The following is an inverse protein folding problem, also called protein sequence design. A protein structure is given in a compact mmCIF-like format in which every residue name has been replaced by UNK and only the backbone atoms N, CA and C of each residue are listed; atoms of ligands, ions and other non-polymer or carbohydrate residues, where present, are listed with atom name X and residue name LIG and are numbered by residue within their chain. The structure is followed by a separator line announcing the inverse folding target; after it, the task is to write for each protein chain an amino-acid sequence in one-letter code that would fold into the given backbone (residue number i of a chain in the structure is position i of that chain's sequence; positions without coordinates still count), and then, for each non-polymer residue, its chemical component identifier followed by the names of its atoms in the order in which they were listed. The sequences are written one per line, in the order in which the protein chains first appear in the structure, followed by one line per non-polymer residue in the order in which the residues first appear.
data_IF_757424255559
#
_entry.id   IF_757424255559
#
_cell.length_a   1.000
_cell.length_b   1.000
_cell.length_c   1.000
_cell.angle_alpha   90.00
_cell.angle_beta   90.00
_cell.angle_gamma   90.00
#
_symmetry.space_group_name_H-M   'P 1'
#
loop_
_entity.id
_entity.type
_entity.pdbx_description
1 polymer ?
#
# COMPACT_ATOMS: atom_id res chain seq x y z
N UNK A 1 -0.54 -22.03 17.76
CA UNK A 1 -1.84 -21.08 18.24
C UNK A 1 -1.30 -20.58 19.82
N UNK A 2 0.00 -19.49 19.74
CA UNK A 2 -0.38 -18.88 21.06
C UNK A 2 -0.24 -17.10 20.42
N UNK A 3 -1.47 -16.76 20.14
CA UNK A 3 -1.58 -15.24 20.12
C UNK A 3 -1.54 -14.90 21.65
N UNK A 4 -0.19 -13.90 21.35
CA UNK A 4 -0.13 -13.01 22.70
C UNK A 4 -0.65 -12.03 23.06
N UNK A 5 -1.73 -12.37 24.22
CA UNK A 5 -2.66 -11.67 24.94
C UNK A 5 -2.66 -10.10 24.17
N UNK A 6 -3.99 -9.49 24.14
CA UNK A 6 -3.05 -7.83 23.54
C UNK A 6 -3.22 -7.25 24.26
N UNK A 7 -2.87 -7.06 25.72
CA UNK A 7 -1.85 -6.36 26.44
C UNK A 7 -0.37 -6.26 26.44
N UNK A 8 0.25 -7.77 25.73
CA UNK A 8 1.66 -7.46 25.46
C UNK A 8 1.61 -7.30 24.16
N UNK A 9 1.30 -7.36 23.14
CA UNK A 9 1.01 -6.86 22.09
C UNK A 9 1.37 -5.37 22.24
N UNK A 10 0.57 -4.47 23.17
CA UNK A 10 0.56 -2.90 23.48
C UNK A 10 1.93 -2.79 24.24
N UNK A 11 2.36 -3.41 25.42
CA UNK A 11 3.68 -3.19 25.61
C UNK A 11 4.83 -3.36 24.86
N UNK A 12 4.89 -4.41 24.43
CA UNK A 12 5.96 -4.57 23.11
C UNK A 12 6.24 -3.49 22.57
N UNK A 13 4.98 -2.74 21.38
CA UNK A 13 4.76 -1.70 20.85
C UNK A 13 5.02 -0.81 21.30
N UNK A 14 4.69 -0.14 23.10
CA UNK A 14 5.50 0.91 23.34
C UNK A 14 6.79 0.82 23.40
N UNK A 15 7.22 -0.32 24.17
CA UNK A 15 8.39 -0.69 24.17
C UNK A 15 9.62 -0.29 22.99
N UNK A 16 9.20 -0.50 21.87
CA UNK A 16 9.73 -0.31 20.58
C UNK A 16 9.70 1.08 20.50
N UNK A 17 8.00 1.49 20.36
CA UNK A 17 8.47 3.50 20.21
C UNK A 17 9.49 3.67 20.88
N UNK A 18 9.96 3.73 22.18
CA UNK A 18 10.96 4.13 23.43
C UNK A 18 11.98 3.51 22.27
N UNK A 19 12.43 2.47 22.09
CA UNK A 19 13.70 2.55 21.68
C UNK A 19 13.71 2.87 20.23
N UNK A 20 12.76 3.27 19.43
CA UNK A 20 13.07 3.83 18.01
C UNK A 20 13.25 5.28 18.22
N UNK A 21 13.21 5.84 19.28
CA UNK A 21 13.38 7.57 19.61
C UNK A 21 14.44 7.34 20.59
N UNK A 22 15.48 6.42 20.01
CA UNK A 22 16.84 6.83 20.54
C UNK A 22 17.73 7.36 19.81
N UNK A 23 18.86 8.17 19.78
CA UNK A 23 19.71 9.28 18.94
C UNK A 23 20.22 8.32 18.12
N UNK A 24 20.29 8.90 17.08
CA UNK A 24 20.87 8.31 15.67
C UNK A 24 21.89 7.20 15.75
N UNK A 25 22.94 8.07 16.29
CA UNK A 25 24.36 7.08 16.69
C UNK A 25 23.94 5.94 17.60
N UNK A 26 22.78 6.02 18.62
CA UNK A 26 22.87 4.64 19.50
C UNK A 26 21.74 3.38 18.34
N UNK A 27 21.21 3.98 17.89
CA UNK A 27 20.61 2.91 16.71
C UNK A 27 21.52 2.62 16.20
N UNK A 28 21.86 3.31 15.73
CA UNK A 28 23.11 2.66 14.34
C UNK A 28 24.52 1.92 15.35
N UNK A 29 24.85 1.96 16.61
CA UNK A 29 25.48 0.94 17.53
C UNK A 29 24.80 -0.02 17.87
N UNK A 30 23.40 0.01 17.97
CA UNK A 30 22.84 -1.18 18.60
C UNK A 30 22.54 -2.38 16.90
N UNK A 31 22.43 -1.46 15.99
CA UNK A 31 22.12 -2.17 14.75
C UNK A 31 23.67 -2.60 14.42
N UNK A 32 24.75 -3.05 14.92
CA UNK A 32 26.02 -3.52 14.52
C UNK A 32 27.20 -1.89 13.57
N UNK A 33 26.30 -1.18 13.68
CA UNK A 33 27.25 0.10 12.93
C UNK A 33 27.03 0.26 11.71
N UNK A 34 26.39 -0.96 10.82
CA UNK A 34 26.07 -0.70 9.86
C UNK A 34 25.07 0.24 8.73
N UNK A 35 25.65 1.18 7.50
CA UNK A 35 24.46 2.28 7.08
C UNK A 35 24.05 1.10 5.80
N UNK A 36 23.17 1.06 5.57
CA UNK A 36 22.28 0.62 4.28
C UNK A 36 22.66 1.77 3.05
N UNK A 37 23.19 1.86 1.86
CA UNK A 37 23.47 3.23 0.94
C UNK A 37 22.98 2.38 -0.08
N UNK A 38 22.61 2.32 -1.63
CA UNK A 38 22.09 2.04 -2.79
C UNK A 38 22.16 3.26 -3.48
N UNK A 39 23.29 3.58 -4.79
CA UNK A 39 23.05 4.58 -5.61
C UNK A 39 22.68 5.81 -4.61
N UNK A 40 23.48 6.54 -4.00
CA UNK A 40 23.18 7.68 -3.16
C UNK A 40 22.21 7.90 -2.68
N UNK A 41 20.85 6.85 -2.10
CA UNK A 41 20.33 6.80 -1.24
C UNK A 41 20.50 6.29 0.26
N UNK A 42 20.08 6.75 1.36
CA UNK A 42 20.36 5.77 2.91
C UNK A 42 18.94 5.16 3.26
N UNK A 43 19.04 3.83 3.75
CA UNK A 43 17.90 3.13 4.23
C UNK A 43 18.12 4.34 5.53
N UNK A 44 16.54 4.08 5.54
CA UNK A 44 15.86 5.08 7.26
C UNK A 44 17.00 4.03 8.33
N UNK A 45 17.36 4.83 9.43
CA UNK A 45 17.79 4.12 10.65
C UNK A 45 16.87 3.68 11.44
N UNK A 46 15.71 4.14 11.69
CA UNK A 46 14.89 3.04 12.53
C UNK A 46 14.34 1.50 11.58
N UNK A 47 14.38 2.09 10.51
CA UNK A 47 14.02 0.66 9.28
C UNK A 47 14.68 -0.08 9.54
N UNK A 48 16.27 0.33 9.13
CA UNK A 48 17.86 -0.38 9.82
C UNK A 48 17.87 -1.23 11.23
N UNK A 49 17.44 -0.35 11.43
CA UNK A 49 17.51 -0.92 13.23
C UNK A 49 16.75 -2.19 13.35
N UNK A 50 15.55 -1.54 13.22
CA UNK A 50 14.21 -3.01 12.70
C UNK A 50 14.79 -4.14 12.13
N UNK A 51 15.29 -3.82 11.21
CA UNK A 51 15.77 -4.90 9.93
C UNK A 51 17.36 -5.79 11.00
N UNK A 52 17.79 -5.01 11.30
CA UNK A 52 19.31 -5.76 11.67
C UNK A 52 19.40 -5.99 12.81
N UNK A 53 18.05 -6.12 13.85
CA UNK A 53 17.76 -6.10 15.50
C UNK A 53 17.05 -7.06 15.81
N UNK A 54 15.00 -7.13 15.05
CA UNK A 54 13.94 -7.77 14.91
C UNK A 54 14.38 -8.57 14.10
N UNK A 55 14.38 -8.52 13.07
CA UNK A 55 14.54 -9.38 11.69
C UNK A 55 15.51 -9.16 10.81
N UNK A 56 16.36 -9.71 11.31
CA UNK A 56 17.55 -11.05 11.25
C UNK A 56 18.08 -11.76 12.18
N UNK A 57 17.50 -12.72 11.72
CA UNK A 57 18.19 -14.12 12.87
C UNK A 57 19.28 -14.78 12.40
N UNK A 58 19.89 -15.61 13.65
CA UNK A 58 21.03 -16.27 13.11
C UNK A 58 21.36 -17.26 12.38
N UNK A 59 20.16 -17.67 12.01
CA UNK A 59 20.05 -18.60 10.88
C UNK A 59 20.34 -18.54 9.50
N UNK A 60 20.57 -17.62 9.13
CA UNK A 60 20.46 -16.94 8.03
C UNK A 60 18.60 -16.36 6.87
N UNK A 61 17.59 -16.92 7.76
CA UNK A 61 16.34 -16.12 7.31
C UNK A 61 16.33 -15.17 7.32
N UNK A 62 15.46 -13.73 6.46
CA UNK A 62 15.35 -12.80 6.61
C UNK A 62 13.95 -12.68 6.60
N UNK A 63 13.25 -12.47 8.16
CA UNK A 63 11.99 -12.80 8.34
C UNK A 63 11.05 -11.24 7.62
N UNK A 64 10.34 -12.04 7.07
CA UNK A 64 9.25 -10.95 6.01
C UNK A 64 9.61 -11.52 4.74
N UNK A 65 10.72 -12.47 4.20
CA UNK A 65 10.83 -13.12 2.80
C UNK A 65 10.16 -14.14 2.71
N UNK A 66 9.33 -14.66 1.74
CA UNK A 66 8.70 -15.26 1.10
C UNK A 66 10.32 -16.78 0.62
N UNK A 67 10.93 -16.44 0.49
CA UNK A 67 12.14 -17.07 0.58
C UNK A 67 12.59 -18.26 1.27
N UNK A 68 12.52 -19.28 0.98
CA UNK A 68 12.68 -20.87 2.63
C UNK A 68 11.65 -20.82 3.51
N UNK A 69 10.39 -20.15 3.14
CA UNK A 69 9.23 -20.62 4.04
C UNK A 69 8.00 -21.12 3.31
N UNK A 70 7.06 -21.34 3.52
CA UNK A 70 5.79 -21.69 3.50
C UNK A 70 4.91 -20.51 2.80
N UNK A 71 4.06 -20.28 2.16
CA UNK A 71 2.69 -19.00 1.80
C UNK A 71 2.50 -18.82 2.99
N UNK A 72 2.14 -19.85 3.73
CA UNK A 72 1.24 -19.99 4.90
C UNK A 72 1.83 -19.71 6.42
N UNK A 73 3.57 -19.77 6.35
CA UNK A 73 4.16 -18.88 7.34
C UNK A 73 4.61 -17.85 7.20
N UNK A 74 4.81 -17.61 5.89
CA UNK A 74 4.90 -16.11 5.26
C UNK A 74 4.09 -15.23 5.76
N UNK A 75 2.74 -15.39 5.10
CA UNK A 75 1.38 -15.37 5.94
C UNK A 75 1.25 -14.57 8.07
N UNK A 76 1.75 -15.83 8.21
CA UNK A 76 1.42 -15.68 9.58
C UNK A 76 2.71 -14.46 10.05
N UNK A 77 4.22 -14.32 9.60
CA UNK A 77 5.01 -13.50 9.62
C UNK A 77 4.58 -12.03 9.49
N UNK A 78 4.17 -11.69 8.11
CA UNK A 78 3.49 -10.94 7.77
C UNK A 78 2.69 -10.38 8.72
N UNK A 79 1.52 -11.11 9.15
CA UNK A 79 0.35 -10.63 10.18
C UNK A 79 1.07 -10.33 11.45
N UNK A 80 2.19 -10.81 11.34
CA UNK A 80 2.60 -10.26 13.04
C UNK A 80 2.98 -9.29 12.92
N UNK A 81 4.20 -9.32 12.26
CA UNK A 81 4.54 -7.87 11.48
C UNK A 81 3.29 -6.82 11.77
N UNK A 82 2.73 -6.98 10.97
CA UNK A 82 1.57 -5.89 11.29
C UNK A 82 0.77 -5.55 12.34
N UNK A 83 0.68 -6.18 13.28
CA UNK A 83 0.07 -5.98 14.71
C UNK A 83 1.23 -5.12 15.38
N UNK A 84 2.43 -5.85 15.05
CA UNK A 84 3.43 -4.44 15.94
C UNK A 84 3.64 -2.99 15.26
N UNK A 85 3.70 -3.14 14.31
CA UNK A 85 3.56 -2.00 13.70
C UNK A 85 2.27 -1.17 13.30
N UNK A 86 1.20 -1.72 14.02
CA UNK A 86 -0.30 -0.96 13.80
C UNK A 86 -0.23 0.68 14.32
N UNK A 87 -0.97 1.28 13.87
CA UNK A 87 -1.40 2.65 14.05
C UNK A 87 -1.51 3.35 15.63
N UNK A 88 -0.50 4.66 15.73
CA UNK A 88 -0.32 5.19 17.31
C UNK A 88 -1.85 5.44 17.83
N UNK A 89 -1.48 5.21 19.06
CA UNK A 89 -2.80 5.49 19.93
C UNK A 89 -3.15 7.19 19.91
N UNK A 90 -2.39 8.11 19.17
CA UNK A 90 -2.42 9.32 18.77
C UNK A 90 -3.76 9.64 17.55
N UNK A 91 -3.37 8.16 16.66
CA UNK A 91 -4.31 8.07 15.79
C UNK A 91 -5.99 8.21 16.22
N UNK A 92 -6.66 8.45 16.17
CA UNK A 92 -8.11 8.43 16.59
C UNK A 92 -9.24 8.15 15.36
N UNK A 93 -9.28 7.17 14.94
CA UNK A 93 -10.30 5.88 13.98
C UNK A 93 -10.99 5.27 14.80
N UNK A 94 -11.97 4.99 14.26
CA UNK A 94 -12.98 3.56 14.58
C UNK A 94 -12.93 2.87 13.32
N UNK A 95 -12.58 1.35 13.79
CA UNK A 95 -12.34 0.66 12.64
C UNK A 95 -13.66 -0.30 12.70
N UNK A 96 -14.14 -0.96 11.90
CA UNK A 96 -15.38 -1.79 12.14
C UNK A 96 -15.12 -2.48 10.92
N UNK A 97 -16.08 -3.80 10.99
CA UNK A 97 -16.08 -4.66 9.63
C UNK A 97 -17.84 -4.20 8.84
N UNK A 98 -17.14 -4.45 7.17
CA UNK A 98 -18.28 -3.89 6.43
C UNK A 98 -18.04 -4.23 6.05
N UNK A 99 -19.28 -5.11 5.15
CA UNK A 99 -19.15 -6.08 4.12
C UNK A 99 -21.04 -6.23 3.44
N UNK A 100 -21.62 -7.00 2.89
CA UNK A 100 -22.92 -7.41 2.60
C UNK A 100 -23.03 -8.33 3.00
N UNK A 101 -22.05 -8.97 4.12
CA UNK A 101 -22.27 -10.65 4.54
C UNK A 101 -22.30 -11.95 3.58
N UNK A 102 -21.70 -11.35 2.69
CA UNK A 102 -21.57 -12.15 1.23
C UNK A 102 -20.11 -12.40 0.69
N UNK A 103 -19.83 -12.09 -0.33
CA UNK A 103 -18.46 -11.73 -0.91
C UNK A 103 -17.98 -10.19 -0.75
N UNK A 104 -18.59 -9.66 -0.18
CA UNK A 104 -17.73 -8.06 -0.17
C UNK A 104 -17.50 -7.97 1.29
N UNK A 105 -16.33 -8.13 2.18
CA UNK A 105 -15.88 -8.23 3.56
C UNK A 105 -15.18 -7.23 3.76
N UNK A 106 -14.72 -6.28 4.58
CA UNK A 106 -13.37 -5.70 4.69
C UNK A 106 -13.58 -4.82 5.85
N UNK A 107 -12.59 -4.24 5.82
CA UNK A 107 -12.71 -3.29 7.05
C UNK A 107 -13.18 -1.46 6.88
N UNK A 108 -13.90 -1.14 7.73
CA UNK A 108 -14.19 0.40 7.59
C UNK A 108 -13.47 1.51 9.17
N UNK A 109 -12.81 2.49 8.08
CA UNK A 109 -11.86 3.44 9.12
C UNK A 109 -12.51 4.26 8.70
N UNK A 110 -13.44 5.45 9.96
CA UNK A 110 -14.31 6.15 10.41
C UNK A 110 -12.76 7.20 10.92
N UNK A 111 -12.27 8.30 10.23
CA UNK A 111 -11.85 9.23 11.24
C UNK A 111 -12.67 9.93 12.58
N UNK A 112 -12.70 10.70 13.50
CA UNK A 112 -13.41 10.77 14.43
C UNK A 112 -14.06 12.41 13.54
N UNK A 113 -13.85 12.95 13.36
CA UNK A 113 -14.37 13.59 12.20
C UNK A 113 -14.13 13.79 10.67
N UNK A 114 -15.26 13.46 9.90
CA UNK A 114 -14.91 13.19 8.20
C UNK A 114 -15.35 14.82 7.56
N UNK A 115 -14.72 14.60 6.64
CA UNK A 115 -14.63 16.34 6.00
C UNK A 115 -15.77 16.35 5.45
N UNK A 116 -16.61 16.75 4.84
CA UNK A 116 -17.97 16.86 4.22
C UNK A 116 -17.66 17.14 2.52
N UNK A 117 -16.99 17.39 2.26
CA UNK A 117 -16.39 17.13 1.00
C UNK A 117 -14.91 15.89 0.68
N UNK A 118 -14.65 15.35 1.82
CA UNK A 118 -14.26 14.13 1.47
C UNK A 118 -15.21 12.96 0.65
N UNK A 119 -14.39 12.41 -0.40
CA UNK A 119 -14.72 10.92 -0.67
C UNK A 119 -14.32 10.29 0.28
N UNK A 120 -15.07 8.69 -0.14
CA UNK A 120 -15.00 7.27 0.65
C UNK A 120 -13.44 7.25 -0.43
N UNK A 121 -12.37 6.83 0.38
CA UNK A 121 -11.04 5.98 -0.60
C UNK A 121 -11.18 4.75 -0.26
N UNK A 122 -11.94 3.94 -1.30
CA UNK A 122 -12.05 2.27 -1.21
C UNK A 122 -10.25 2.29 -1.90
N UNK A 123 -9.61 1.32 -0.47
CA UNK A 123 -7.73 0.96 -0.32
C UNK A 123 -8.12 -0.15 -0.59
N UNK A 124 -7.49 -0.64 -1.70
CA UNK A 124 -6.94 -2.07 -1.95
C UNK A 124 -5.75 -2.14 -1.00
N UNK A 125 -5.72 -3.37 -0.56
CA UNK A 125 -4.82 -3.41 0.69
C UNK A 125 -3.24 -3.82 -0.05
N UNK A 126 -1.93 -3.82 0.65
CA UNK A 126 -0.86 -4.68 0.20
C UNK A 126 -0.83 -6.21 0.21
N UNK A 127 0.20 -6.45 -0.24
CA UNK A 127 0.75 -8.52 -0.33
C UNK A 127 0.62 -9.16 -1.03
N UNK A 128 1.37 -8.11 -2.31
CA UNK A 128 1.50 -9.07 -3.49
C UNK A 128 0.40 -9.76 -4.22
N UNK A 129 -1.00 -9.98 -3.67
CA UNK A 129 -2.19 -10.60 -3.85
C UNK A 129 -1.83 -12.03 -3.53
N UNK A 130 -0.76 -11.98 -2.56
CA UNK A 130 -0.44 -12.76 -1.60
C UNK A 130 -0.86 -13.60 0.04
N UNK A 131 0.00 -12.22 0.01
CA UNK A 131 0.47 -11.90 1.82
C UNK A 131 -0.85 -11.78 2.53
N UNK A 132 -1.57 -12.37 3.50
CA UNK A 132 -2.29 -11.16 4.40
C UNK A 132 -3.55 -10.85 4.29
N UNK A 133 -4.13 -9.23 4.57
CA UNK A 133 -5.02 -8.98 4.31
C UNK A 133 -5.61 -7.26 4.84
N UNK A 134 -6.57 -7.37 4.80
CA UNK A 134 -6.72 -5.70 5.33
C UNK A 134 -6.15 -5.36 6.47
N UNK A 135 -5.58 -6.23 7.42
CA UNK A 135 -4.49 -5.81 8.60
C UNK A 135 -2.95 -5.37 8.18
N UNK A 136 -2.52 -5.29 6.45
CA UNK A 136 -1.34 -5.33 6.35
C UNK A 136 -1.36 -3.82 6.24
N UNK A 137 -2.23 -3.21 5.77
CA UNK A 137 -2.64 -1.51 5.11
C UNK A 137 -3.24 -1.02 6.21
N UNK A 138 -3.77 -1.81 7.67
CA UNK A 138 -4.33 -1.08 8.26
C UNK A 138 -3.95 0.31 9.23
N UNK A 139 -2.63 0.47 9.52
CA UNK A 139 -1.75 0.95 9.63
C UNK A 139 -1.67 2.61 9.11
N UNK A 140 -1.17 2.59 7.85
CA UNK A 140 -0.96 3.62 6.50
C UNK A 140 -2.91 3.56 6.78
N UNK A 141 -3.81 3.07 6.36
CA UNK A 141 -5.38 3.80 6.19
C UNK A 141 -5.68 4.52 7.24
N UNK A 142 -5.62 4.02 8.37
CA UNK A 142 -6.12 4.43 9.80
C UNK A 142 -5.23 5.87 9.88
N UNK A 143 -4.12 6.06 9.67
CA UNK A 143 -3.27 7.62 9.65
C UNK A 143 -3.84 8.29 8.77
N UNK A 144 -3.62 7.46 7.13
CA UNK A 144 -4.46 7.96 6.33
C UNK A 144 -6.04 8.85 6.55
N UNK A 145 -6.32 8.33 6.77
CA UNK A 145 -7.91 8.50 7.08
C UNK A 145 -8.08 9.58 8.39
N UNK A 146 -7.40 9.81 9.17
CA UNK A 146 -7.50 10.42 10.56
C UNK A 146 -6.62 11.80 9.93
N UNK A 147 -5.22 11.86 8.91
CA UNK A 147 -4.96 13.44 8.87
C UNK A 147 -5.49 14.08 7.68
N UNK A 148 -6.13 13.11 7.04
CA UNK A 148 -7.06 13.53 5.84
C UNK A 148 -8.89 13.56 6.22
N UNK A 149 -8.89 13.38 7.12
CA UNK A 149 -10.43 13.59 7.81
C UNK A 149 -11.27 12.64 6.71
N UNK A 150 -10.40 11.85 5.76
CA UNK A 150 -11.42 10.83 4.84
C UNK A 150 -11.67 9.33 5.38
N UNK A 151 -13.21 9.02 5.10
CA UNK A 151 -13.59 7.51 5.33
C UNK A 151 -12.56 6.34 4.50
N UNK A 152 -12.27 5.42 5.08
CA UNK A 152 -11.51 4.03 4.07
C UNK A 152 -12.22 2.68 4.00
N UNK A 153 -12.41 2.29 3.02
CA UNK A 153 -12.84 0.84 3.08
C UNK A 153 -12.10 0.05 2.67
N UNK A 154 -11.35 -0.67 3.20
CA UNK A 154 -9.87 -1.61 2.96
C UNK A 154 -10.67 -2.82 2.92
N UNK A 155 -11.32 -3.16 1.72
CA UNK A 155 -11.81 -4.40 0.95
C UNK A 155 -11.16 -5.85 1.37
N UNK A 156 -11.27 -7.19 1.86
CA UNK A 156 -10.50 -8.42 1.73
C UNK A 156 -10.86 -8.56 0.30
N UNK A 157 -9.89 -8.97 -0.33
CA UNK A 157 -10.02 -10.06 -1.83
C UNK A 157 -9.33 -11.52 -1.38
N UNK A 158 -9.47 -12.13 -2.68
CA UNK A 158 -9.72 -13.54 -2.42
C UNK A 158 -7.86 -13.58 -2.80
N UNK A 159 -6.87 -14.09 -2.15
CA UNK A 159 -5.42 -14.48 -2.41
C UNK A 159 -5.00 -15.83 -3.43
N UNK A 160 -3.71 -15.28 -3.86
CA UNK A 160 -3.34 -16.41 -4.42
C UNK A 160 -2.21 -16.96 -3.13
N UNK A 161 -1.66 -18.14 -3.46
CA UNK A 161 -2.28 -19.60 -4.72
C UNK A 161 -3.71 -19.86 -4.70
N UNK A 162 -4.51 -20.11 -3.84
CA UNK A 162 -5.64 -20.69 -3.58
C UNK A 162 -6.61 -20.07 -4.59
N UNK A 163 -6.53 -18.61 -4.57
CA UNK A 163 -7.34 -17.46 -5.84
C UNK A 163 -6.94 -16.98 -6.91
N UNK A 164 -6.15 -17.50 -7.61
CA UNK A 164 -5.02 -17.00 -8.93
C UNK A 164 -6.01 -15.46 -9.41
N UNK A 165 -5.40 -14.90 -9.70
CA UNK A 165 -5.58 -14.32 -11.01
C UNK A 165 -6.42 -14.76 -11.91
N UNK A 166 -8.18 -14.04 -12.27
CA UNK A 166 -8.48 -12.73 -11.49
C UNK A 166 -9.22 -12.75 -10.44
N UNK A 167 -9.41 -13.65 -9.64
CA UNK A 167 -10.44 -13.71 -8.88
C UNK A 167 -9.98 -12.77 -7.65
N UNK A 168 -8.86 -12.42 -7.47
CA UNK A 168 -8.49 -11.12 -6.68
C UNK A 168 -9.20 -9.59 -7.27
N UNK A 169 -8.82 -10.10 -8.30
CA UNK A 169 -9.27 -8.35 -9.06
C UNK A 169 -10.35 -8.63 -9.25
N UNK A 170 -11.38 -9.42 -9.44
CA UNK A 170 -12.98 -9.59 -9.51
C UNK A 170 -13.56 -9.29 -8.13
N UNK A 171 -12.73 -9.31 -6.92
CA UNK A 171 -13.56 -8.97 -5.67
C UNK A 171 -12.98 -7.83 -5.03
N UNK A 172 -12.22 -7.35 -5.97
CA UNK A 172 -11.82 -5.82 -6.01
C UNK A 172 -12.63 -4.80 -6.40
N UNK A 173 -13.34 -5.56 -8.13
CA UNK A 173 -14.47 -4.89 -8.89
C UNK A 173 -15.90 -4.90 -8.35
N UNK A 174 -16.30 -6.15 -7.64
CA UNK A 174 -17.56 -6.07 -6.67
C UNK A 174 -17.36 -5.35 -5.08
N UNK A 175 -15.90 -5.58 -4.77
CA UNK A 175 -16.07 -4.02 -3.39
C UNK A 175 -16.47 -2.95 -4.12
N UNK A 176 -15.70 -2.31 -5.04
CA UNK A 176 -15.95 -1.36 -6.05
C UNK A 176 -17.16 -0.73 -6.14
N UNK A 177 -18.37 -1.66 -6.80
CA UNK A 177 -19.27 -1.20 -6.77
C UNK A 177 -20.07 -1.17 -5.75
N UNK A 178 -20.25 -2.19 -4.59
CA UNK A 178 -20.78 -2.51 -3.71
C UNK A 178 -20.52 -0.74 -2.80
N UNK A 179 -19.09 -0.68 -2.90
CA UNK A 179 -19.17 0.81 -2.16
C UNK A 179 -19.66 1.84 -2.69
N UNK A 180 -19.81 2.00 -4.08
CA UNK A 180 -20.50 3.14 -4.73
C UNK A 180 -21.86 2.91 -4.04
N UNK A 181 -22.55 2.14 -4.10
CA UNK A 181 -23.92 1.83 -3.82
C UNK A 181 -24.03 1.85 -2.53
N UNK A 182 -23.08 2.11 -1.51
CA UNK A 182 -23.73 2.18 -0.16
C UNK A 182 -22.57 3.50 0.60
N UNK A 183 -21.86 4.55 -0.23
CA UNK A 183 -21.09 5.49 0.18
C UNK A 183 -21.04 6.85 1.53
N UNK A 184 -22.99 6.96 1.33
CA UNK A 184 -23.86 7.22 2.91
C UNK A 184 -24.07 6.69 4.19
N UNK A 185 -23.97 5.19 3.46
CA UNK A 185 -23.45 4.10 5.21
C UNK A 185 -22.18 3.89 5.47
N UNK A 186 -21.54 4.16 4.38
CA UNK A 186 -19.69 4.48 4.74
C UNK A 186 -18.91 5.79 4.75
N UNK A 187 -20.15 6.45 5.37
CA UNK A 187 -19.39 7.67 5.43
C UNK A 187 -19.15 9.24 4.51
N UNK A 188 -19.20 8.66 3.16
CA UNK A 188 -18.87 9.74 2.49
C UNK A 188 -20.51 10.68 1.87
N UNK A 189 -20.41 11.49 3.03
CA UNK A 189 -21.97 12.24 2.48
C UNK A 189 -21.83 13.07 1.66
N UNK A 190 -20.28 13.52 0.86
CA UNK A 190 -20.18 13.89 -0.23
C UNK A 190 -20.81 13.47 -1.67
N UNK A 191 -21.40 12.18 -1.56
CA UNK A 191 -21.93 11.28 -2.69
C UNK A 191 -20.52 11.15 -3.61
N UNK A 192 -19.40 11.03 -3.37
CA UNK A 192 -18.43 11.03 -3.99
C UNK A 192 -17.57 9.76 -3.61
N UNK A 193 -16.88 9.08 -4.68
CA UNK A 193 -15.48 7.68 -4.20
C UNK A 193 -14.46 8.15 -5.01
N UNK A 194 -13.64 7.50 -4.55
CA UNK A 194 -12.26 7.57 -4.49
C UNK A 194 -11.48 6.48 -4.27
N UNK A 195 -10.68 5.81 -5.35
CA UNK A 195 -10.14 4.72 -5.15
C UNK A 195 -8.74 4.60 -5.24
N UNK A 196 -7.76 3.31 -4.85
CA UNK A 196 -6.53 3.31 -4.47
C UNK A 196 -6.55 2.07 -3.92
N UNK A 197 -5.22 1.86 -3.66
CA UNK A 197 -4.05 0.73 -3.22
C UNK A 197 -2.96 0.72 -2.80
N UNK A 198 -1.94 -0.09 -2.51
CA UNK A 198 -0.48 -0.10 -1.79
C UNK A 198 0.18 -1.65 -2.84
N UNK A 199 1.44 -1.24 -3.41
CA UNK A 199 1.67 -2.21 -4.11
C UNK A 199 0.88 -3.36 -5.02
N UNK A 200 -0.02 -4.41 -5.07
CA UNK A 200 -0.96 -4.64 -5.77
C UNK A 200 -1.90 -4.41 -5.69
N UNK A 201 -2.40 -4.13 -4.98
CA UNK A 201 -3.37 -3.49 -4.84
C UNK A 201 -3.51 -1.50 -5.33
N UNK A 202 -2.61 -1.40 -5.47
CA UNK A 202 -2.30 -0.26 -6.67
C UNK A 202 -2.17 -0.55 -7.91
N UNK A 203 -2.09 -1.91 -8.10
CA UNK A 203 -2.07 -2.45 -9.36
C UNK A 203 -3.67 -2.81 -10.18
N UNK A 204 -4.33 -3.17 -9.09
CA UNK A 204 -5.93 -3.51 -8.95
C UNK A 204 -6.61 -2.28 -8.95
N UNK A 205 -6.38 -0.91 -8.29
CA UNK A 205 -6.74 0.08 -8.38
C UNK A 205 -6.52 1.18 -9.75
N UNK A 206 -5.54 0.99 -10.01
CA UNK A 206 -5.06 1.52 -11.66
C UNK A 206 -5.38 0.50 -12.60
N UNK A 207 -5.73 -0.64 -12.68
CA UNK A 207 -6.53 -1.75 -13.78
C UNK A 207 -7.81 -1.24 -13.76
N UNK A 208 -8.53 -1.09 -12.44
CA UNK A 208 -10.13 -0.97 -12.63
C UNK A 208 -10.23 0.58 -12.81
N UNK A 209 -9.83 1.36 -12.67
CA UNK A 209 -9.92 2.87 -12.89
C UNK A 209 -9.72 2.94 -14.91
N UNK A 210 -8.71 2.10 -15.86
CA UNK A 210 -8.60 2.03 -16.69
C UNK A 210 -9.56 1.08 -17.75
N UNK A 211 -10.39 0.08 -16.61
CA UNK A 211 -11.27 -0.89 -17.31
C UNK A 211 -12.84 0.23 -17.17
N UNK A 212 -12.68 0.88 -16.19
CA UNK A 212 -14.01 2.32 -15.73
C UNK A 212 -14.21 2.71 -17.31
N UNK A 213 -12.86 3.50 -17.05
CA UNK A 213 -12.94 4.31 -18.32
C UNK A 213 -13.20 3.20 -19.86
N UNK A 214 -12.73 2.31 -20.29
CA UNK A 214 -13.31 1.53 -21.65
C UNK A 214 -14.37 0.99 -21.47
N UNK A 215 -14.88 1.36 -20.16
CA UNK A 215 -16.35 0.59 -20.29
C UNK A 215 -17.26 1.69 -20.38
N UNK A 216 -16.97 2.89 -20.42
CA UNK A 216 -17.33 4.22 -20.00
C UNK A 216 -18.15 4.11 -18.73
N UNK A 217 -18.04 3.57 -18.06
CA UNK A 217 -18.71 3.79 -16.51
C UNK A 217 -18.25 5.25 -15.56
N UNK A 218 -18.74 5.33 -14.50
CA UNK A 218 -18.22 6.38 -13.85
C UNK A 218 -17.01 6.27 -13.30
N UNK A 219 -15.92 7.58 -13.53
CA UNK A 219 -14.71 7.14 -12.78
C UNK A 219 -14.82 7.82 -11.08
N UNK A 220 -13.74 7.34 -10.50
CA UNK A 220 -13.43 8.01 -8.89
C UNK A 220 -12.75 9.16 -8.96
N UNK A 221 -13.51 9.95 -8.15
CA UNK A 221 -13.15 11.09 -8.09
C UNK A 221 -11.26 11.80 -8.37
N UNK A 222 -10.69 10.58 -7.65
CA UNK A 222 -8.99 10.49 -7.76
C UNK A 222 -8.72 8.84 -7.62
N UNK A 223 -7.58 8.66 -8.13
CA UNK A 223 -6.91 7.35 -7.19
C UNK A 223 -5.07 7.46 -6.65
N UNK A 224 -5.54 6.79 -5.40
CA UNK A 224 -4.43 7.01 -4.86
C UNK A 224 -3.46 5.49 -4.99
N UNK A 225 -1.94 5.72 -5.49
CA UNK A 225 -1.64 4.52 -5.99
C UNK A 225 0.19 4.27 -5.06
N UNK A 226 0.13 3.79 -4.00
CA UNK A 226 1.01 3.69 -3.06
C UNK A 226 2.19 2.63 -3.31
N UNK A 227 3.25 2.95 -3.68
CA UNK A 227 4.44 1.94 -4.65
C UNK A 227 3.89 0.55 -5.18
N UNK A 228 3.27 1.39 -6.32
CA UNK A 228 2.27 0.22 -7.28
C UNK A 228 3.06 -0.65 -7.87
N UNK A 229 2.69 -1.84 -7.87
CA UNK A 229 2.91 -2.82 -8.86
C UNK A 229 2.52 -2.78 -10.59
N UNK A 230 3.20 -2.18 -11.51
CA UNK A 230 2.20 -1.44 -12.70
C UNK A 230 3.01 -2.51 -13.84
N UNK A 231 3.73 -3.34 -14.23
CA UNK A 231 4.28 -4.05 -14.96
C UNK A 231 4.76 -5.46 -13.89
N UNK A 232 4.51 -6.78 -14.49
CA UNK A 232 4.65 -7.67 -14.15
C UNK A 232 5.61 -8.44 -14.74
N UNK A 233 5.65 -8.23 -15.91
CA UNK A 233 6.89 -8.59 -16.74
C UNK A 233 7.82 -7.29 -16.68
N UNK A 234 8.19 -6.37 -15.70
CA UNK A 234 9.17 -5.57 -16.54
C UNK A 234 10.69 -5.91 -16.22
N UNK A 235 11.70 -6.06 -16.92
CA UNK A 235 12.79 -6.47 -16.74
C UNK A 235 13.78 -5.90 -15.81
N UNK A 236 13.28 -4.49 -15.72
CA UNK A 236 14.12 -3.52 -14.69
C UNK A 236 13.95 -3.69 -13.08
N UNK A 237 12.56 -4.86 -13.16
CA UNK A 237 12.28 -5.11 -11.20
C UNK A 237 13.89 -6.12 -10.64
N UNK A 238 13.89 -6.81 -11.38
CA UNK A 238 15.01 -7.98 -11.70
C UNK A 238 16.36 -7.20 -11.47
N UNK A 239 16.56 -6.27 -12.27
CA UNK A 239 17.76 -5.44 -12.69
C UNK A 239 18.52 -4.28 -11.40
N UNK A 240 16.90 -4.18 -10.80
CA UNK A 240 17.16 -3.13 -9.90
C UNK A 240 17.98 -3.10 -9.19
N UNK A 241 19.14 -2.34 -8.44
CA UNK A 241 20.36 -2.47 -7.18
C UNK A 241 19.22 -2.25 -5.73
N UNK A 242 18.34 -1.84 -6.04
CA UNK A 242 17.19 -2.24 -4.73
C UNK A 242 16.63 -3.83 -4.75
N UNK A 243 16.89 -4.41 -5.98
CA UNK A 243 16.42 -5.93 -5.72
C UNK A 243 16.99 -6.14 -4.72
N UNK A 244 17.93 -6.05 -3.65
CA UNK A 244 18.13 -6.75 -2.58
C UNK A 244 17.43 -5.50 -1.35
N UNK A 245 16.56 -5.05 -1.53
CA UNK A 245 15.74 -3.86 -0.37
C UNK A 245 15.66 -4.97 0.71
N UNK A 246 14.89 -4.51 1.87
CA UNK A 246 13.97 -4.76 2.71
C UNK A 246 13.39 -4.08 2.68
N UNK A 247 12.21 -4.33 3.41
CA UNK A 247 11.50 -6.01 3.96
C UNK A 247 11.48 -6.46 2.54
N UNK A 248 11.59 -6.18 1.11
CA UNK A 248 10.86 -6.89 -0.05
C UNK A 248 11.79 -6.85 -0.78
N UNK A 249 12.32 -8.13 -1.17
CA UNK A 249 13.22 -8.44 -2.19
C UNK A 249 12.21 -8.23 -3.76
N UNK A 250 13.51 -8.71 -4.68
CA UNK A 250 12.81 -8.58 -5.92
C UNK A 250 12.71 -10.20 -6.20
N UNK A 251 13.32 -11.21 -5.31
CA UNK A 251 12.99 -12.32 -5.20
C UNK A 251 11.98 -12.63 -4.70
N UNK A 252 11.73 -12.53 -3.82
CA UNK A 252 10.33 -12.02 -2.95
C UNK A 252 9.01 -11.93 -4.05
N UNK A 253 8.84 -10.68 -4.80
CA UNK A 253 8.25 -10.42 -5.54
C UNK A 253 8.17 -11.16 -7.21
N UNK A 254 9.34 -12.31 -7.12
CA UNK A 254 9.44 -13.12 -8.01
C UNK A 254 8.29 -14.30 -8.04
N UNK A 255 8.52 -14.94 -6.38
CA UNK A 255 7.85 -15.49 -6.04
C UNK A 255 6.42 -15.08 -5.88
N UNK A 256 5.72 -14.10 -5.75
CA UNK A 256 4.52 -13.28 -5.36
C UNK A 256 4.00 -13.64 -6.70
N UNK A 257 4.76 -12.75 -7.58
CA UNK A 257 4.54 -12.53 -9.13
C UNK A 257 3.86 -14.20 -9.75
N UNK A 258 4.95 -14.66 -9.16
CA UNK A 258 4.57 -16.59 -10.00
C UNK A 258 3.26 -17.16 -9.08
N UNK A 259 2.93 -16.72 -8.30
CA UNK A 259 2.09 -17.56 -7.23
C UNK A 259 0.82 -16.38 -7.78
N UNK A 260 0.68 -15.39 -7.79
CA UNK A 260 -0.73 -14.14 -8.22
C UNK A 260 -0.82 -14.59 -10.10
N UNK A 261 -0.07 -14.27 -10.77
CA UNK A 261 -0.43 -14.64 -11.99
C UNK A 261 -0.75 -16.06 -12.22
N UNK A 262 -0.14 -17.27 -11.84
CA UNK A 262 -0.15 -18.37 -12.19
C UNK A 262 0.23 -18.88 -13.89
N UNK A 263 -0.38 -20.00 -14.50
CA UNK A 263 0.24 -20.04 -15.81
C UNK A 263 -0.98 -19.66 -16.89
N UNK A 264 -1.83 -19.30 -17.06
CA UNK A 264 -2.65 -19.05 -17.12
C UNK A 264 -3.03 -17.20 -18.12
N UNK A 265 -2.62 -16.19 -17.86
CA UNK A 265 -2.22 -14.95 -18.19
C UNK A 265 -0.75 -14.74 -17.92
N UNK A 266 -0.42 -13.92 -19.67
CA UNK A 266 0.84 -13.41 -19.52
C UNK A 266 1.38 -12.66 -18.79
N UNK A 267 2.33 -12.45 -18.09
CA UNK A 267 2.95 -11.38 -17.49
C UNK A 267 2.48 -9.99 -17.69
N UNK A 268 2.94 -9.88 -19.40
CA UNK A 268 2.73 -8.35 -20.10
C UNK A 268 1.31 -8.30 -20.55
N UNK A 269 0.43 -9.11 -19.96
CA UNK A 269 -1.28 -9.13 -20.61
C UNK A 269 -1.54 -7.21 -19.54
N UNK A 270 -2.00 -6.62 -20.49
CA UNK A 270 -2.57 -5.41 -19.77
C UNK A 270 -3.66 -5.71 -18.73
N UNK A 271 -4.41 -6.77 -18.46
CA UNK A 271 -5.13 -7.04 -17.89
C UNK A 271 -4.48 -7.25 -16.18
N UNK A 272 -3.07 -7.92 -16.02
CA UNK A 272 -1.96 -7.91 -15.02
C UNK A 272 -1.01 -6.90 -14.76
N UNK A 273 -0.73 -6.23 -16.18
CA UNK A 273 0.18 -5.30 -15.87
C UNK A 273 -0.50 -4.02 -16.53
N UNK A 274 -1.04 -3.05 -15.87
CA UNK A 274 -1.56 -1.69 -16.69
C UNK A 274 -0.82 -0.82 -16.94
N UNK A 275 0.61 -0.67 -16.61
CA UNK A 275 1.39 0.19 -17.19
C UNK A 275 1.52 0.16 -18.95
N UNK A 276 1.25 -1.11 -19.14
CA UNK A 276 1.20 -1.43 -20.56
C UNK A 276 -0.02 -1.47 -21.37
N UNK A 277 -1.19 -0.90 -21.00
CA UNK A 277 -2.34 -0.55 -21.75
C UNK A 277 -1.77 0.90 -21.94
N UNK A 278 -1.96 1.21 -23.17
CA UNK A 278 -2.08 1.94 -24.60
C UNK A 278 -2.72 3.02 -24.52
N UNK A 279 -3.85 3.04 -24.43
CA UNK A 279 -4.70 4.47 -23.96
C UNK A 279 -5.39 4.42 -22.86
N UNK A 280 -4.58 5.51 -22.19
CA UNK A 280 -4.64 5.91 -20.44
C UNK A 280 -5.58 7.06 -20.13
N UNK A 281 -5.75 7.81 -21.44
CA UNK A 281 -5.91 9.45 -21.58
C UNK A 281 -7.07 9.18 -20.27
N UNK A 282 -7.79 10.75 -19.98
CA UNK A 282 -8.94 10.57 -19.22
C UNK A 282 -9.44 9.82 -17.77
N UNK A 283 -8.05 9.80 -17.37
CA UNK A 283 -8.09 8.94 -15.92
C UNK A 283 -8.22 9.93 -14.96
N UNK A 284 -8.55 9.46 -13.43
CA UNK A 284 -9.64 10.42 -12.79
C UNK A 284 -7.64 11.09 -12.28
N UNK A 285 -7.66 11.88 -11.24
CA UNK A 285 -6.79 13.04 -10.68
C UNK A 285 -5.92 12.03 -10.09
N UNK A 286 -4.86 11.69 -9.94
CA UNK A 286 -3.71 10.47 -9.38
C UNK A 286 -3.27 11.29 -8.45
N UNK A 287 -2.98 10.56 -7.41
CA UNK A 287 -1.43 10.75 -6.51
C UNK A 287 -0.77 9.60 -6.57
N UNK A 288 0.56 9.37 -7.20
CA UNK A 288 1.57 8.09 -7.20
C UNK A 288 2.36 8.17 -5.86
N UNK A 289 2.39 7.59 -5.50
CA UNK A 289 4.08 7.67 -4.45
C UNK A 289 4.74 6.01 -4.95
N UNK A 290 6.46 6.31 -4.20
CA UNK A 290 7.19 5.29 -4.34
C UNK A 290 8.01 5.70 -3.31
N UNK A 291 9.15 4.24 -2.55
CA UNK A 291 10.01 4.93 -2.17
C UNK A 291 11.63 5.21 -2.95
N UNK A 292 12.81 5.66 -2.58
CA UNK A 292 13.78 5.69 -2.57
C UNK A 292 14.15 4.39 -3.28
N UNK A 293 14.26 3.50 -1.90
CA UNK A 293 14.84 2.26 -1.84
C UNK A 293 14.01 1.44 -2.57
N UNK A 294 13.23 1.31 -3.66
CA UNK A 294 11.84 0.99 -4.08
C UNK A 294 12.41 -0.22 -5.59
N UNK A 295 12.06 -1.03 -5.83
CA UNK A 295 12.25 -1.69 -7.01
C UNK A 295 11.68 -1.47 -8.01
N UNK A 296 10.00 -0.26 -7.61
CA UNK A 296 9.19 -0.42 -8.34
C UNK A 296 9.04 1.12 -8.90
N UNK A 297 9.95 1.81 -8.19
CA UNK A 297 9.89 3.06 -8.32
C UNK A 297 9.87 3.49 -9.89
N UNK A 298 10.74 2.70 -10.35
CA UNK A 298 11.06 2.91 -12.02
C UNK A 298 9.45 3.40 -13.10
N UNK A 299 9.00 1.96 -12.30
CA UNK A 299 7.38 1.60 -12.86
C UNK A 299 6.34 2.78 -13.03
N UNK A 300 6.67 3.07 -11.36
CA UNK A 300 5.60 4.06 -11.19
C UNK A 300 5.93 5.50 -11.78
N UNK A 301 7.13 5.66 -11.86
CA UNK A 301 7.36 7.16 -12.43
C UNK A 301 7.04 7.36 -14.17
N UNK A 302 7.49 5.96 -15.06
CA UNK A 302 6.91 5.62 -16.10
C UNK A 302 5.12 5.66 -15.96
N UNK A 303 4.22 5.00 -15.42
CA UNK A 303 2.86 5.57 -15.24
C UNK A 303 2.45 7.06 -15.10
N UNK A 304 3.44 7.80 -13.96
CA UNK A 304 2.86 9.42 -13.46
C UNK A 304 3.43 9.97 -14.96
N UNK A 305 4.59 9.96 -15.85
CA UNK A 305 4.53 10.41 -17.14
C UNK A 305 3.86 10.40 -17.98
N UNK A 306 3.56 8.84 -18.31
CA UNK A 306 2.24 8.84 -19.21
C UNK A 306 0.46 8.98 -18.93
N UNK A 307 0.38 9.40 -17.44
CA UNK A 307 -1.20 9.93 -16.78
C UNK A 307 -0.80 11.74 -17.36
N UNK A 308 0.76 12.40 -17.22
CA UNK A 308 0.67 13.44 -17.45
C UNK A 308 0.61 13.90 -19.06
N UNK A 309 1.48 13.08 -19.69
CA UNK A 309 1.25 13.43 -21.70
C UNK A 309 0.25 12.99 -21.54
N UNK A 310 -0.99 12.22 -20.81
CA UNK A 310 -2.35 11.83 -22.11
C UNK A 310 -3.23 13.05 -20.57
N UNK A 311 -2.72 14.55 -19.64
CA UNK A 311 -2.96 15.26 -19.85
C UNK A 311 -4.11 15.30 -18.63
N UNK A 312 -3.57 13.73 -17.44
CA UNK A 312 -4.46 13.76 -16.28
C UNK A 312 -3.39 14.56 -14.58
N UNK A 313 -4.46 15.30 -14.62
CA UNK A 313 -3.71 16.12 -13.24
C UNK A 313 -3.10 14.83 -12.38
N UNK A 314 -1.50 14.55 -12.52
CA UNK A 314 -0.98 13.88 -11.48
C UNK A 314 -0.03 14.69 -10.82
N UNK A 315 -0.22 14.15 -9.43
CA UNK A 315 1.27 14.54 -8.22
C UNK A 315 1.68 13.17 -8.23
N UNK A 316 3.07 13.18 -8.25
CA UNK A 316 4.10 11.97 -8.16
C UNK A 316 5.12 12.98 -6.90
N UNK A 317 5.30 11.55 -5.71
CA UNK A 317 6.44 11.44 -4.65
C UNK A 317 6.53 10.90 -4.69
N UNK A 318 8.44 10.87 -4.46
CA UNK A 318 9.19 9.93 -3.90
C UNK A 318 9.81 10.41 -2.92
N UNK A 319 10.14 9.41 -1.62
CA UNK A 319 10.67 9.27 -0.30
C UNK A 319 11.13 8.54 -0.33
N UNK A 320 12.78 9.31 -0.62
CA UNK A 320 14.33 8.97 -0.92
C UNK A 320 15.20 7.72 0.13
N UNK A 321 14.23 7.87 1.57
CA UNK A 321 14.64 7.07 2.39
C UNK A 321 13.92 5.97 3.16
N UNK A 322 12.94 6.04 2.52
CA UNK A 322 11.94 4.61 2.56
C UNK A 322 12.10 3.31 1.64
N UNK A 323 12.18 2.24 1.48
CA UNK A 323 12.00 1.22 0.73
C UNK A 323 10.87 0.96 0.64
N UNK A 324 10.55 -0.38 -0.52
CA UNK A 324 9.28 -0.70 -0.72
C UNK A 324 8.42 -1.84 0.78
N UNK A 325 7.25 -1.59 0.53
CA UNK A 325 6.32 -1.76 1.64
C UNK A 325 6.73 -0.93 3.10
N UNK A 326 7.17 0.57 2.83
CA UNK A 326 7.48 1.11 3.83
C UNK A 326 5.58 1.68 4.28
N UNK A 327 4.96 1.65 3.89
CA UNK A 327 3.64 2.08 4.78
C UNK A 327 3.02 1.47 5.99
N UNK A 328 3.94 0.00 5.80
CA UNK A 328 3.69 -0.89 7.01
C UNK A 328 4.69 -0.28 8.19
N UNK A 329 5.63 0.53 8.35
CA UNK A 329 6.39 0.57 9.65
C UNK A 329 5.58 2.44 10.11
N UNK A 330 4.76 3.02 9.33
CA UNK A 330 4.02 4.61 9.80
C UNK A 330 3.35 4.42 11.01
N UNK A 331 3.33 3.15 11.86
CA UNK A 331 2.67 3.09 12.93
C UNK A 331 4.05 3.45 13.77
N UNK A 332 5.07 2.92 13.77
CA UNK A 332 6.44 3.04 14.84
C UNK A 332 7.79 4.00 13.88
N UNK A 333 7.99 4.23 13.08
CA UNK A 333 8.86 4.85 12.35
C UNK A 333 8.60 5.99 12.15
N UNK A 334 8.93 7.17 12.56
CA UNK A 334 9.03 8.32 12.19
C UNK A 334 8.91 9.21 10.72
N UNK A 335 9.90 9.18 10.09
CA UNK A 335 9.74 9.13 8.56
C UNK A 335 8.75 8.43 7.75
N UNK A 336 8.49 7.31 8.19
CA UNK A 336 7.61 6.56 7.44
C UNK A 336 6.05 7.35 7.73
N UNK A 337 5.90 8.17 9.20
CA UNK A 337 4.81 8.41 10.19
C UNK A 337 4.77 9.86 9.23
N UNK A 338 5.50 10.69 9.00
CA UNK A 338 5.52 11.76 8.30
C UNK A 338 5.35 11.46 6.52
N UNK A 339 6.00 10.49 5.84
CA UNK A 339 5.41 10.37 4.67
C UNK A 339 4.22 10.45 4.48
N UNK A 340 3.61 9.78 5.53
CA UNK A 340 2.09 9.17 5.06
C UNK A 340 1.14 10.36 5.73
N UNK A 341 1.65 11.21 6.76
CA UNK A 341 1.11 12.59 6.84
C UNK A 341 0.97 13.83 5.45
N UNK A 342 2.33 13.56 4.94
CA UNK A 342 2.91 14.59 3.60
C UNK A 342 1.37 13.69 2.79
N UNK A 343 1.61 12.73 2.10
CA UNK A 343 0.60 11.95 1.58
C UNK A 343 -0.65 12.16 1.75
N UNK A 344 -1.37 12.12 2.70
CA UNK A 344 -2.66 12.76 3.67
C UNK A 344 -3.15 14.47 2.89
N UNK A 345 -2.00 15.21 3.00
CA UNK A 345 -1.88 16.46 2.62
C UNK A 345 -2.09 16.65 1.29
N UNK A 346 -1.26 16.07 0.71
CA UNK A 346 -1.63 15.90 -0.84
C UNK A 346 -3.01 15.48 -1.44
N UNK A 347 -3.47 13.96 -0.74
CA UNK A 347 -4.75 13.28 -0.99
C UNK A 347 -5.41 14.15 -0.75
N UNK A 348 -5.80 15.28 0.59
CA UNK A 348 -6.87 16.47 0.46
C UNK A 348 -6.57 17.34 -0.41
N UNK A 349 -5.73 17.80 -0.68
CA UNK A 349 -5.69 19.00 -2.26
C UNK A 349 -6.04 18.33 -3.24
N UNK A 350 -5.56 17.48 -3.54
CA UNK A 350 -5.58 16.46 -4.88
C UNK A 350 -7.33 16.40 -4.76
N UNK A 351 -8.13 15.93 -3.61
CA UNK A 351 -9.54 15.65 -3.54
C UNK A 351 -10.47 16.66 -3.42
N UNK A 352 -9.81 17.72 -3.20
CA UNK A 352 -10.97 19.15 -2.19
C UNK A 352 -10.96 20.54 -3.30
N UNK A 353 -9.79 20.13 -4.08
CA UNK A 353 -9.39 21.18 -5.19
C UNK A 353 -10.48 21.56 -6.00
N UNK A 354 -11.62 22.59 -6.06
CA UNK A 354 -12.49 22.32 -7.03
C UNK A 354 -11.67 22.52 -8.65
N UNK A 355 -12.79 21.60 -9.39
CA UNK A 355 -12.19 21.28 -10.90
C UNK A 355 -12.21 22.99 -11.75
N UNK A 356 -10.55 23.50 -11.56
CA UNK A 356 -10.37 24.77 -12.46
C UNK A 356 -10.10 24.45 -13.74
N UNK A 357 -9.81 23.03 -13.99
CA UNK A 357 -9.92 23.15 -15.58
C UNK A 357 -11.50 22.44 -16.14
N UNK A 358 -12.87 22.88 -15.64
CA UNK A 358 -13.95 22.74 -16.60
C UNK A 358 -13.98 24.22 -17.64
N UNK A 359 -12.81 24.99 -18.23
CA UNK A 359 -13.05 26.28 -18.82
C UNK A 359 -11.69 26.05 -19.26
N UNK A 360 -10.94 25.74 -21.04
CA UNK A 360 -10.70 26.35 -21.66
C UNK A 360 -11.35 25.66 -23.12
#
# INVERSE_FOLDING_TARGET
MRLSPPRQSVLRRLLLRQVLRLPFAVLKFLSGGGIVHVDGRTLDTQITFLWKTFFARQDQRTPLSLTGTSVEGAREDWQEAAALMSAGSEVRVKVEAAGDGGLVNGQLIRPQRIDHNSPLLVLFHDGGGVLGGPELSLAFASLLAHEARCPVFLPAYRLAPEHRFPAGYDDARLAWDWALANLGRLGATSGKAAIGGIGMGGNMAARLCLDLRRDFKPLPVAQLLVTPLLDLADPDLKASRFARSWPISAADLDIMIGHYAGAGTGLSDVALSPLREEVINGQPRTLIVSGGLDPLAAQAERYARRLIEGRTHTLYRRYDTMPLGFPLFAGVVDHAEAAVRDMAALWSELTTSPDQDAGV
#
